data_IF_825206409488
#
_entry.id   IF_825206409488
#
_cell.length_a   1.000
_cell.length_b   1.000
_cell.length_c   1.000
_cell.angle_alpha   90.00
_cell.angle_beta   90.00
_cell.angle_gamma   90.00
#
_symmetry.space_group_name_H-M   'P 1'
#
loop_
_entity.id
_entity.type
_entity.pdbx_description
1 polymer ?
#
# COMPACT_ATOMS: atom_id res chain seq x y z
N UNK A 1 30.58 -23.58 -20.46
CA UNK A 1 29.33 -23.19 -19.78
C UNK A 1 28.97 -21.63 -19.16
N UNK A 2 29.75 -20.49 -18.97
CA UNK A 2 29.55 -19.38 -18.26
C UNK A 2 28.80 -18.70 -19.17
N UNK A 3 29.66 -18.16 -20.33
CA UNK A 3 29.11 -17.39 -21.09
C UNK A 3 27.49 -17.51 -21.17
N UNK A 4 26.84 -18.67 -21.02
CA UNK A 4 24.98 -18.66 -21.60
C UNK A 4 24.92 -18.01 -20.44
N UNK A 5 24.74 -18.25 -18.91
CA UNK A 5 24.66 -17.83 -17.61
C UNK A 5 24.88 -16.63 -17.56
N UNK A 6 25.51 -15.94 -18.12
CA UNK A 6 25.70 -13.99 -18.42
C UNK A 6 24.71 -13.68 -19.27
N UNK A 7 24.37 -14.33 -20.54
CA UNK A 7 23.38 -14.06 -21.02
C UNK A 7 21.77 -13.99 -20.51
N UNK A 8 21.76 -15.22 -19.56
CA UNK A 8 20.75 -15.10 -19.13
C UNK A 8 20.20 -14.38 -18.00
N UNK A 9 21.52 -14.02 -17.31
CA UNK A 9 21.38 -12.84 -16.34
C UNK A 9 20.97 -11.47 -16.62
N UNK A 10 21.68 -10.88 -17.95
CA UNK A 10 21.29 -9.85 -18.68
C UNK A 10 19.97 -10.08 -18.94
N UNK A 11 19.48 -10.80 -19.91
CA UNK A 11 17.94 -10.63 -20.28
C UNK A 11 17.02 -10.65 -18.65
N UNK A 12 17.50 -11.29 -17.90
CA UNK A 12 16.82 -11.11 -16.46
C UNK A 12 16.56 -9.54 -16.11
N UNK A 13 17.66 -8.79 -16.47
CA UNK A 13 17.58 -7.61 -16.04
C UNK A 13 17.02 -6.53 -16.68
N UNK A 14 17.18 -7.60 -18.28
CA UNK A 14 16.57 -6.62 -19.16
C UNK A 14 14.62 -6.32 -19.00
N UNK A 15 14.30 -7.59 -18.83
CA UNK A 15 13.19 -7.86 -18.68
C UNK A 15 12.69 -7.25 -17.25
N UNK A 16 13.49 -7.36 -16.34
CA UNK A 16 13.01 -6.64 -15.37
C UNK A 16 12.98 -4.89 -15.20
N UNK A 17 13.80 -4.50 -16.16
CA UNK A 17 14.02 -2.96 -16.21
C UNK A 17 12.38 -2.70 -17.21
N UNK A 18 12.38 -3.65 -18.25
CA UNK A 18 10.99 -3.22 -18.61
C UNK A 18 10.16 -3.51 -18.00
N UNK A 19 9.64 -4.26 -17.18
CA UNK A 19 8.77 -4.57 -15.78
C UNK A 19 8.88 -3.60 -15.03
N UNK A 20 9.78 -2.51 -14.21
CA UNK A 20 9.65 -1.10 -13.67
C UNK A 20 9.50 -0.09 -14.29
N UNK A 21 10.11 -0.19 -15.94
CA UNK A 21 9.44 1.02 -16.61
C UNK A 21 8.00 0.92 -17.19
N UNK A 22 7.60 -0.33 -17.08
CA UNK A 22 6.19 0.02 -17.38
C UNK A 22 4.91 0.09 -15.89
N UNK A 23 6.11 -0.34 -14.80
CA UNK A 23 4.70 0.03 -13.31
C UNK A 23 5.27 1.58 -12.62
N UNK A 24 3.88 1.89 -12.54
CA UNK A 24 3.87 2.98 -11.65
C UNK A 24 5.12 3.27 -10.76
N UNK A 25 5.05 2.12 -9.60
CA UNK A 25 5.88 1.74 -8.79
C UNK A 25 6.19 0.35 -8.10
N UNK A 26 6.37 0.23 -7.46
CA UNK A 26 6.95 -0.99 -6.79
C UNK A 26 7.41 -1.09 -5.70
N UNK A 27 6.70 -2.38 -4.81
CA UNK A 27 7.37 -2.43 -3.14
C UNK A 27 8.12 -3.34 -2.96
N UNK A 28 9.51 -3.11 -2.36
CA UNK A 28 10.40 -4.49 -1.53
C UNK A 28 10.16 -4.76 -0.26
N UNK A 29 9.42 -6.30 -0.21
CA UNK A 29 8.97 -6.76 1.04
C UNK A 29 9.77 -7.96 1.18
N UNK A 30 10.13 -7.94 2.50
CA UNK A 30 11.00 -9.75 2.74
C UNK A 30 9.91 -10.60 2.47
N UNK A 31 10.17 -11.68 1.54
CA UNK A 31 9.49 -12.56 1.87
C UNK A 31 9.77 -13.77 2.68
N UNK A 32 10.45 -13.77 4.13
CA UNK A 32 11.19 -14.90 4.78
C UNK A 32 9.97 -15.45 5.87
N UNK A 33 10.02 -16.15 5.99
CA UNK A 33 8.78 -17.44 6.69
C UNK A 33 7.93 -17.22 6.05
N UNK A 34 7.43 -16.98 4.26
CA UNK A 34 6.17 -17.17 3.96
C UNK A 34 5.65 -18.84 3.79
N UNK A 35 4.91 -19.55 4.10
CA UNK A 35 4.77 -20.80 3.19
C UNK A 35 4.66 -20.46 2.09
N UNK A 36 4.52 -21.91 1.17
CA UNK A 36 4.04 -21.82 -0.52
C UNK A 36 2.83 -21.33 -0.54
N UNK A 37 1.48 -22.22 -0.03
CA UNK A 37 0.21 -21.23 -0.02
C UNK A 37 0.33 -19.96 0.21
N UNK A 38 0.64 -19.81 1.24
CA UNK A 38 0.47 -18.26 1.51
C UNK A 38 1.13 -17.54 0.00
N UNK A 39 2.04 -17.43 -0.35
CA UNK A 39 2.73 -17.01 -1.28
C UNK A 39 1.78 -17.16 -2.51
N UNK A 40 1.02 -18.26 -2.69
CA UNK A 40 0.07 -18.25 -3.94
C UNK A 40 -1.35 -17.54 -3.38
N UNK A 41 -1.80 -17.64 -2.42
CA UNK A 41 -2.95 -16.94 -2.37
C UNK A 41 -2.05 -15.58 -2.56
N UNK A 42 -1.20 -14.62 -2.36
CA UNK A 42 -0.73 -13.46 -2.32
C UNK A 42 -0.50 -13.53 -3.80
N UNK A 43 -0.56 -14.07 -4.38
CA UNK A 43 -0.09 -14.28 -6.23
C UNK A 43 -1.17 -13.92 -6.84
N UNK A 44 -2.28 -14.72 -6.39
CA UNK A 44 -3.61 -14.96 -7.26
C UNK A 44 -4.61 -13.54 -6.55
N UNK A 45 -4.08 -13.11 -5.79
CA UNK A 45 -4.88 -11.97 -5.22
C UNK A 45 -4.35 -10.93 -5.72
N UNK A 46 -3.04 -10.18 -6.08
CA UNK A 46 -2.08 -9.46 -6.97
C UNK A 46 -2.65 -9.69 -8.46
N UNK A 47 -2.44 -10.52 -8.84
CA UNK A 47 -3.44 -10.96 -10.23
C UNK A 47 -4.80 -10.31 -10.12
N UNK A 48 -5.35 -10.19 -9.49
CA UNK A 48 -6.60 -9.66 -9.44
C UNK A 48 -6.78 -7.88 -9.97
N UNK A 49 -5.78 -7.78 -9.39
CA UNK A 49 -5.83 -6.02 -8.75
C UNK A 49 -4.43 -5.62 -9.89
N UNK A 50 -4.23 -6.68 -11.23
CA UNK A 50 -2.88 -6.31 -12.11
C UNK A 50 -1.95 -5.71 -11.48
N UNK A 51 -1.49 -6.44 -9.98
CA UNK A 51 -0.02 -6.73 -9.35
C UNK A 51 1.07 -7.69 -9.64
N UNK A 52 2.33 -7.29 -9.77
CA UNK A 52 2.80 -8.65 -10.10
C UNK A 52 4.24 -8.70 -8.79
N UNK A 53 3.67 -9.97 -8.66
CA UNK A 53 4.58 -10.66 -7.21
C UNK A 53 6.48 -11.05 -7.90
N UNK A 54 7.05 -11.12 -7.88
CA UNK A 54 8.35 -11.69 -7.96
C UNK A 54 9.44 -11.91 -6.78
N UNK A 55 9.88 -13.23 -6.92
CA UNK A 55 11.29 -12.96 -6.07
C UNK A 55 12.36 -12.70 -6.76
N UNK A 56 13.17 -11.69 -6.33
CA UNK A 56 14.81 -11.21 -7.07
C UNK A 56 15.90 -11.42 -6.10
N UNK A 57 16.80 -11.72 -6.77
CA UNK A 57 18.19 -11.92 -5.49
C UNK A 57 18.77 -10.33 -6.21
N UNK A 58 18.99 -9.35 -5.11
CA UNK A 58 19.46 -8.66 -4.57
C UNK A 58 20.31 -7.48 -5.57
N UNK A 59 21.40 -8.53 -6.00
CA UNK A 59 22.51 -8.22 -6.56
C UNK A 59 21.84 -7.71 -8.02
N UNK A 60 20.70 -8.23 -8.80
CA UNK A 60 19.95 -8.08 -9.61
C UNK A 60 19.38 -6.94 -9.40
N UNK A 61 18.46 -6.81 -8.66
CA UNK A 61 17.64 -5.66 -8.33
C UNK A 61 18.63 -4.27 -8.13
N UNK A 62 19.14 -4.37 -7.57
CA UNK A 62 20.54 -3.24 -7.78
C UNK A 62 20.92 -2.58 -8.83
N UNK A 63 21.35 -4.00 -9.36
CA UNK A 63 21.76 -3.39 -11.33
C UNK A 63 20.78 -2.83 -12.04
N UNK A 64 19.33 -3.74 -11.68
CA UNK A 64 17.86 -3.01 -12.67
C UNK A 64 17.50 -1.43 -12.10
N UNK A 65 17.70 -1.49 -10.91
CA UNK A 65 17.46 -0.14 -10.28
C UNK A 65 18.56 0.89 -11.03
N UNK A 66 19.95 0.59 -10.68
CA UNK A 66 21.03 1.71 -11.33
C UNK A 66 20.51 1.85 -12.96
N UNK A 67 20.10 0.66 -13.33
CA UNK A 67 19.94 1.24 -14.93
C UNK A 67 18.79 2.11 -15.60
N UNK A 68 17.79 2.12 -14.28
CA UNK A 68 16.65 2.55 -14.20
C UNK A 68 16.65 4.04 -13.61
N UNK A 69 17.15 4.73 -13.56
CA UNK A 69 17.39 6.03 -13.09
C UNK A 69 16.81 6.41 -11.47
N UNK A 70 17.20 5.20 -10.78
CA UNK A 70 16.61 5.28 -9.42
C UNK A 70 17.76 5.94 -8.37
N UNK A 71 18.10 7.08 -7.90
CA UNK A 71 19.42 7.47 -7.51
C UNK A 71 19.10 7.03 -6.00
N UNK A 72 18.61 6.38 -5.39
CA UNK A 72 18.35 6.16 -4.31
C UNK A 72 18.08 4.83 -4.06
N UNK A 73 19.62 4.09 -4.19
CA UNK A 73 19.41 2.80 -3.98
C UNK A 73 19.29 2.39 -1.98
N UNK A 74 18.36 1.58 -2.05
CA UNK A 74 18.33 1.76 -0.53
C UNK A 74 19.42 0.36 -0.01
N UNK A 75 20.43 1.18 0.64
CA UNK A 75 21.26 0.20 1.47
C UNK A 75 20.95 -0.82 1.91
N UNK A 76 19.67 -0.71 2.76
CA UNK A 76 18.99 -1.98 3.43
C UNK A 76 18.49 -3.23 3.04
N UNK A 77 19.03 -3.74 1.23
CA UNK A 77 18.89 -4.65 0.62
C UNK A 77 19.60 -5.62 1.28
N UNK A 78 19.34 -6.37 2.80
CA UNK A 78 19.74 -7.39 3.22
C UNK A 78 18.83 -8.70 3.47
N UNK A 79 19.24 -9.56 3.43
CA UNK A 79 17.59 -10.76 3.38
C UNK A 79 17.33 -11.38 1.61
N UNK A 80 16.39 -12.24 1.62
CA UNK A 80 15.48 -12.45 0.81
C UNK A 80 14.63 -10.91 0.00
N UNK A 81 14.26 -10.67 -1.13
CA UNK A 81 13.60 -9.74 -1.00
C UNK A 81 12.69 -9.57 -2.20
N UNK A 82 11.19 -9.83 -1.63
CA UNK A 82 10.28 -10.19 -3.07
C UNK A 82 9.67 -8.22 -3.23
N UNK A 83 9.42 -8.41 -4.87
CA UNK A 83 9.02 -7.03 -5.57
C UNK A 83 7.80 -7.70 -6.03
N UNK A 84 6.79 -6.38 -5.55
CA UNK A 84 5.29 -6.09 -5.90
C UNK A 84 5.63 -4.72 -6.74
N UNK A 85 4.93 -5.15 -8.06
CA UNK A 85 4.73 -4.04 -9.16
C UNK A 85 3.47 -4.08 -8.61
N UNK A 86 3.21 -2.31 -9.46
CA UNK A 86 2.25 -1.66 -9.05
C UNK A 86 2.18 -1.26 -10.86
N UNK A 87 0.94 -1.47 -11.47
CA UNK A 87 0.85 -1.37 -12.88
C UNK A 87 0.32 -0.49 -12.91
N UNK A 88 -0.64 -0.01 -12.51
CA UNK A 88 -2.07 0.84 -12.39
C UNK A 88 -1.51 1.87 -11.04
N UNK A 89 -2.20 3.12 -11.33
CA UNK A 89 -1.85 4.22 -10.09
C UNK A 89 -3.15 3.74 -9.15
N UNK A 90 -3.23 2.94 -8.78
CA UNK A 90 -4.27 2.23 -7.75
C UNK A 90 -3.57 1.77 -6.74
N UNK A 91 -3.41 2.44 -5.59
CA UNK A 91 -2.92 1.60 -4.00
C UNK A 91 -3.35 0.63 -3.34
N UNK A 92 -4.13 -0.59 -4.38
CA UNK A 92 -4.86 -1.50 -4.41
C UNK A 92 -3.98 -2.70 -3.73
N UNK A 93 -2.98 -2.97 -4.52
CA UNK A 93 -1.67 -4.12 -4.38
C UNK A 93 -0.95 -3.47 -3.29
N UNK A 94 -0.94 -1.86 -2.87
CA UNK A 94 -0.05 -1.74 -1.47
C UNK A 94 -1.12 -2.26 -0.17
N UNK A 95 -2.58 -1.91 -0.36
CA UNK A 95 -3.22 -2.54 0.73
C UNK A 95 -2.82 -3.86 0.66
N UNK A 96 -3.24 -4.90 0.09
CA UNK A 96 -3.14 -5.86 0.00
C UNK A 96 -1.94 -6.69 0.84
N UNK A 97 -0.78 -5.78 0.32
CA UNK A 97 0.17 -6.35 0.82
C UNK A 97 0.54 -6.06 2.89
N UNK A 98 -0.38 -4.92 2.62
CA UNK A 98 -0.27 -3.96 4.23
C UNK A 98 -1.21 -5.06 4.94
N UNK A 99 -2.32 -5.46 4.56
CA UNK A 99 -3.59 -6.74 5.29
C UNK A 99 -2.64 -8.22 5.49
N UNK A 100 -1.87 -8.01 4.11
CA UNK A 100 -1.53 -9.63 4.35
C UNK A 100 -0.27 -9.55 5.35
N UNK A 101 0.44 -7.91 6.13
CA UNK A 101 1.90 -7.85 6.62
C UNK A 101 0.95 -8.32 7.53
N UNK A 102 0.06 -7.52 8.28
CA UNK A 102 -0.92 -7.26 9.24
C UNK A 102 -1.44 -9.07 9.72
N UNK A 103 -2.38 -9.36 8.95
CA UNK A 103 -3.15 -10.89 9.15
C UNK A 103 -1.80 -12.36 9.53
N UNK A 104 -0.33 -11.80 8.75
CA UNK A 104 0.94 -13.00 9.36
C UNK A 104 2.09 -12.66 10.16
N UNK A 105 1.87 -11.09 10.69
CA UNK A 105 3.09 -10.51 10.55
C UNK A 105 4.83 -11.28 10.69
N UNK A 106 4.48 -11.55 9.65
CA UNK A 106 6.27 -12.30 8.67
C UNK A 106 6.71 -11.34 7.59
N UNK A 107 5.48 -10.88 6.95
CA UNK A 107 5.66 -10.33 5.71
C UNK A 107 6.23 -8.56 6.43
N UNK A 108 7.83 -8.45 6.41
CA UNK A 108 7.96 -7.27 6.65
C UNK A 108 8.41 -6.14 5.36
N UNK A 109 7.65 -5.39 5.19
CA UNK A 109 7.59 -4.36 4.41
C UNK A 109 8.83 -3.45 4.73
N UNK A 110 10.03 -3.32 3.59
CA UNK A 110 10.92 -2.81 3.77
C UNK A 110 10.84 -1.31 3.48
N UNK A 111 10.44 -0.82 2.57
CA UNK A 111 10.82 -0.10 0.98
C UNK A 111 10.06 0.10 -0.11
N UNK A 112 9.64 1.00 -0.61
CA UNK A 112 8.99 1.42 -1.97
C UNK A 112 9.06 2.53 -2.65
N UNK A 113 9.00 2.19 -3.76
CA UNK A 113 9.19 3.46 -4.84
C UNK A 113 7.81 3.40 -5.50
N UNK A 114 7.14 4.98 -5.32
CA UNK A 114 6.11 5.13 -6.29
C UNK A 114 6.01 6.59 -7.31
N UNK A 115 6.49 6.36 -8.34
CA UNK A 115 6.33 7.44 -9.53
C UNK A 115 8.08 7.92 -9.53
N UNK A 116 8.42 7.19 -9.17
CA UNK A 116 10.29 7.67 -8.91
C UNK A 116 10.49 8.25 -8.01
N UNK A 117 9.35 8.77 -7.00
CA UNK A 117 9.99 8.86 -5.42
C UNK A 117 9.79 7.89 -4.21
N UNK A 118 11.23 7.92 -3.32
CA UNK A 118 11.34 6.68 -2.58
C UNK A 118 10.49 7.42 -1.54
N UNK A 119 9.53 6.29 -0.82
CA UNK A 119 8.53 6.12 -0.04
C UNK A 119 9.40 5.14 1.34
N UNK A 120 9.44 5.77 2.24
CA UNK A 120 9.82 4.79 3.78
C UNK A 120 8.86 3.49 4.11
N UNK A 121 8.96 2.66 4.85
CA UNK A 121 8.18 2.16 5.35
C UNK A 121 6.75 2.75 6.51
N UNK A 122 7.17 3.69 7.16
CA UNK A 122 6.35 4.42 7.99
C UNK A 122 5.12 4.75 6.69
N UNK A 123 5.26 5.50 5.43
CA UNK A 123 4.96 6.34 4.73
C UNK A 123 4.23 5.29 4.28
N UNK A 124 4.72 4.39 3.59
CA UNK A 124 4.31 2.87 2.81
C UNK A 124 3.00 2.52 3.77
N UNK A 125 2.96 2.50 4.86
CA UNK A 125 1.45 1.92 5.82
C UNK A 125 0.59 3.05 5.88
N UNK A 126 1.43 4.48 5.95
CA UNK A 126 0.14 5.50 5.32
C UNK A 126 -0.66 5.40 4.45
N UNK A 127 0.23 5.14 3.19
CA UNK A 127 -0.29 4.79 2.23
C UNK A 127 -1.10 3.81 1.71
N UNK A 128 -1.01 2.84 2.30
CA UNK A 128 -1.79 1.23 2.43
C UNK A 128 -3.30 2.07 3.56
N UNK A 129 -3.32 2.98 4.53
CA UNK A 129 -4.59 3.30 5.28
C UNK A 129 -5.44 3.68 4.37
N UNK A 130 -4.78 4.40 3.38
CA UNK A 130 -5.77 5.39 2.00
C UNK A 130 -6.83 4.69 1.63
N UNK A 131 -8.01 4.85 1.73
CA UNK A 131 -9.06 4.12 1.21
C UNK A 131 -9.09 4.19 -0.29
N UNK A 132 -9.88 3.52 -1.04
CA UNK A 132 -10.09 3.19 -2.17
C UNK A 132 -10.64 4.76 -2.96
N UNK A 133 -10.46 4.73 -4.29
CA UNK A 133 -10.80 6.09 -4.90
C UNK A 133 -12.04 6.58 -4.74
N UNK A 134 -13.06 5.49 -4.91
CA UNK A 134 -14.90 5.94 -4.52
C UNK A 134 -14.75 6.90 -2.88
N UNK A 135 -14.00 5.93 -1.81
CA UNK A 135 -14.25 6.21 -0.75
C UNK A 135 -13.61 7.18 -0.28
N UNK A 136 -12.31 7.67 -1.48
CA UNK A 136 -11.70 8.80 -1.17
C UNK A 136 -12.72 10.02 -1.08
N UNK A 137 -13.12 9.78 -2.76
CA UNK A 137 -14.30 10.62 -3.14
C UNK A 137 -15.83 11.00 -2.57
N UNK A 138 -16.65 9.86 -1.29
CA UNK A 138 -17.44 9.76 -0.28
C UNK A 138 -16.61 10.54 0.65
N UNK A 139 -15.48 10.44 0.92
CA UNK A 139 -14.87 11.31 2.33
C UNK A 139 -14.81 13.00 2.18
N UNK A 140 -14.48 12.77 1.20
CA UNK A 140 -14.78 14.34 0.01
C UNK A 140 -15.86 15.10 0.43
N UNK A 141 -16.67 14.21 -0.16
CA UNK A 141 -18.41 14.87 -0.06
C UNK A 141 -18.99 15.04 1.29
N UNK A 142 -18.78 14.08 2.02
CA UNK A 142 -18.50 14.18 3.47
C UNK A 142 -18.64 15.32 4.30
N UNK A 143 -17.07 15.67 4.12
CA UNK A 143 -16.10 16.72 4.30
C UNK A 143 -16.65 18.04 4.01
N UNK A 144 -17.16 17.93 2.83
CA UNK A 144 -17.98 19.58 1.71
C UNK A 144 -19.57 19.63 2.85
N UNK A 145 -19.84 18.50 3.30
CA UNK A 145 -21.12 18.38 3.57
C UNK A 145 -21.45 18.45 5.32
N UNK A 146 -19.97 18.26 5.95
CA UNK A 146 -20.03 18.38 7.40
C UNK A 146 -20.25 20.25 7.73
N UNK A 147 -19.94 21.24 7.00
CA UNK A 147 -20.25 22.45 7.61
C UNK A 147 -21.56 22.29 7.83
N UNK A 148 -22.40 21.75 6.59
CA UNK A 148 -24.19 21.89 6.30
C UNK A 148 -24.95 21.26 7.84
N UNK A 149 -24.07 19.99 7.88
CA UNK A 149 -24.17 19.27 8.89
C UNK A 149 -24.19 19.81 10.31
N UNK A 150 -23.27 20.00 10.70
CA UNK A 150 -22.65 20.61 11.92
C UNK A 150 -23.64 22.02 12.13
N UNK A 151 -24.09 23.22 10.95
CA UNK A 151 -25.05 23.90 11.57
C UNK A 151 -26.71 23.20 11.48
N UNK A 152 -27.17 22.52 11.12
CA UNK A 152 -28.37 21.70 11.71
C UNK A 152 -28.18 20.94 13.02
N UNK A 153 -27.16 20.28 13.26
CA UNK A 153 -27.22 19.72 14.68
C UNK A 153 -27.13 20.83 15.30
N UNK A 154 -26.60 22.12 15.04
CA UNK A 154 -26.06 23.28 16.08
C UNK A 154 -27.47 23.89 16.94
N UNK A 155 -27.98 24.19 15.72
CA UNK A 155 -29.75 24.71 16.01
C UNK A 155 -30.46 23.64 16.50
N UNK A 156 -30.29 22.50 16.26
CA UNK A 156 -31.12 21.16 17.16
C UNK A 156 -30.81 21.00 18.14
N UNK A 157 -29.68 21.01 18.76
CA UNK A 157 -28.46 20.64 19.87
C UNK A 157 -29.04 21.67 21.09
N UNK A 158 -29.81 22.88 20.50
CA UNK A 158 -30.25 23.82 21.39
C UNK A 158 -31.75 23.49 21.96
N UNK A 159 -32.24 23.11 21.01
CA UNK A 159 -33.77 22.90 21.40
C UNK A 159 -33.83 21.04 21.91
N UNK A 160 -32.67 19.92 21.73
CA UNK A 160 -32.75 19.14 22.39
C UNK A 160 -32.40 19.43 23.64
N UNK A 161 -31.42 20.19 23.86
CA UNK A 161 -30.86 20.74 25.77
C UNK A 161 -31.91 20.93 26.18
N UNK A 162 -33.27 22.22 25.76
CA UNK A 162 -34.34 22.07 26.60
C UNK A 162 -35.09 21.06 26.64
N UNK A 163 -35.13 20.01 26.16
CA UNK A 163 -36.17 19.39 26.31
C UNK A 163 -35.25 17.84 27.18
N UNK A 164 -33.73 18.16 27.05
CA UNK A 164 -33.25 16.84 27.89
C UNK A 164 -33.48 17.36 29.53
N UNK A 165 -33.44 18.78 29.58
CA UNK A 165 -33.53 19.57 30.73
C UNK A 165 -34.75 19.16 31.53
N UNK A 166 -36.03 19.40 30.96
CA UNK A 166 -37.41 18.96 30.92
C UNK A 166 -37.30 17.73 31.43
N UNK A 167 -36.90 16.93 30.61
CA UNK A 167 -37.07 15.56 30.89
C UNK A 167 -35.83 14.52 32.10
N UNK A 168 -34.80 15.25 32.37
CA UNK A 168 -34.38 15.38 34.04
C UNK A 168 -35.53 16.16 34.93
N UNK A 169 -35.85 17.00 34.72
CA UNK A 169 -36.49 17.49 36.16
C UNK A 169 -38.09 16.70 36.06
N UNK A 170 -38.56 16.06 35.30
CA UNK A 170 -39.32 15.28 34.85
C UNK A 170 -39.22 13.75 35.49
N UNK A 171 -38.38 13.30 35.42
CA UNK A 171 -37.81 12.00 36.16
C UNK A 171 -37.06 12.33 37.26
N UNK A 172 -36.83 13.37 37.87
CA UNK A 172 -36.41 13.51 39.40
C UNK A 172 -37.94 14.06 40.67
N UNK A 173 -38.73 14.84 39.89
CA UNK A 173 -39.94 14.81 40.37
C UNK A 173 -40.81 13.50 40.98
N UNK A 174 -40.54 12.23 40.13
CA UNK A 174 -41.09 10.69 40.86
C UNK A 174 -39.73 9.93 41.95
#
# INVERSE_FOLDING_TARGET
MIKKSLQEKIEKVKRLKEKLKSASGFILTDPSGLKVKDAQVLKENLLQIQGDFFVVKNTLLKRALKESDYDEIPQDLQGPTAVVLIKNDELLPLKEIVQFSEAKELLKIKIGFLEKAYVGSDELLKLAALPSKKELIAFLVANLNSPISGLTYTLQANLQGLVFTLDQMKNRSN
#
